data_IF_309758675391
#
_entry.id   IF_309758675391
#
_cell.length_a   1.000
_cell.length_b   1.000
_cell.length_c   1.000
_cell.angle_alpha   90.00
_cell.angle_beta   90.00
_cell.angle_gamma   90.00
#
_symmetry.space_group_name_H-M   'P 1'
#
loop_
_entity.id
_entity.type
_entity.pdbx_description
1 polymer ?
#
# COMPACT_ATOMS: atom_id res chain seq x y z
N UNK A 1 16.48 -26.96 -10.97
CA UNK A 1 16.43 -26.42 -12.35
C UNK A 1 16.14 -24.83 -11.44
N UNK A 2 17.12 -23.74 -11.27
CA UNK A 2 16.71 -22.21 -11.05
C UNK A 2 15.85 -21.97 -11.89
N UNK A 3 14.37 -21.79 -11.23
CA UNK A 3 13.60 -20.84 -11.73
C UNK A 3 14.09 -19.60 -11.15
N UNK A 4 14.97 -18.95 -11.91
CA UNK A 4 15.53 -17.46 -11.82
C UNK A 4 14.47 -16.77 -13.05
N UNK A 5 13.05 -16.16 -11.98
CA UNK A 5 12.21 -15.16 -12.51
C UNK A 5 13.14 -14.21 -12.45
N UNK A 6 13.00 -13.55 -13.68
CA UNK A 6 13.74 -13.01 -14.07
C UNK A 6 13.61 -11.64 -13.00
N UNK A 7 13.98 -10.87 -11.78
CA UNK A 7 14.05 -9.95 -11.25
C UNK A 7 13.18 -8.55 -12.02
N UNK A 8 12.05 -7.96 -11.90
CA UNK A 8 11.45 -6.85 -12.53
C UNK A 8 12.68 -5.97 -13.10
N UNK A 9 12.69 -5.55 -14.03
CA UNK A 9 13.69 -4.72 -14.24
C UNK A 9 13.70 -3.17 -13.78
N UNK A 10 12.18 -2.69 -13.29
CA UNK A 10 12.05 -1.81 -12.42
C UNK A 10 12.54 -1.81 -10.86
N UNK A 11 12.88 -2.91 -10.32
CA UNK A 11 13.54 -3.63 -9.31
C UNK A 11 14.84 -3.13 -9.31
N UNK A 12 15.19 -3.88 -10.36
CA UNK A 12 16.98 -3.83 -9.94
C UNK A 12 17.21 -2.43 -10.34
N UNK A 13 16.36 -1.79 -10.86
CA UNK A 13 16.95 0.11 -11.90
C UNK A 13 16.90 0.73 -10.63
N UNK A 14 15.65 0.28 -9.71
CA UNK A 14 15.31 1.38 -8.29
C UNK A 14 17.16 1.14 -7.61
N UNK A 15 17.19 0.08 -7.13
CA UNK A 15 17.86 -0.44 -6.53
C UNK A 15 19.38 0.27 -6.66
N UNK A 16 19.68 0.06 -8.34
CA UNK A 16 21.00 0.34 -8.79
C UNK A 16 21.11 1.81 -8.82
N UNK A 17 19.90 2.70 -8.53
CA UNK A 17 19.89 4.15 -8.91
C UNK A 17 19.26 4.83 -7.78
N UNK A 18 18.82 3.88 -6.93
CA UNK A 18 18.55 4.45 -5.93
C UNK A 18 19.79 4.44 -4.62
N UNK A 19 19.60 5.90 -3.81
CA UNK A 19 20.09 6.07 -2.80
C UNK A 19 19.96 5.47 -1.38
N UNK A 20 18.74 4.66 -1.43
CA UNK A 20 18.08 3.88 -0.53
C UNK A 20 18.99 2.32 -0.35
N UNK A 21 19.35 2.06 1.17
CA UNK A 21 19.59 0.57 1.00
C UNK A 21 18.52 0.00 1.65
N UNK A 22 18.17 -0.97 0.69
CA UNK A 22 16.94 -1.89 1.12
C UNK A 22 17.14 -3.18 2.26
N UNK A 23 16.40 -3.31 3.35
CA UNK A 23 16.47 -4.09 4.31
C UNK A 23 15.28 -5.06 4.16
N UNK A 24 15.79 -6.22 3.79
CA UNK A 24 15.04 -7.40 3.19
C UNK A 24 15.03 -8.36 4.63
N UNK A 25 14.36 -9.38 5.67
CA UNK A 25 14.79 -10.28 6.17
C UNK A 25 13.64 -11.60 5.75
N UNK A 26 13.83 -12.46 5.04
CA UNK A 26 13.55 -13.45 4.21
C UNK A 26 12.80 -14.41 6.04
N UNK A 27 11.66 -14.34 5.78
CA UNK A 27 10.72 -15.13 6.75
C UNK A 27 9.74 -13.98 7.56
N UNK A 28 9.86 -12.79 7.17
CA UNK A 28 9.57 -11.88 7.78
C UNK A 28 8.12 -10.87 6.66
N UNK A 29 7.18 -10.47 6.77
CA UNK A 29 6.31 -9.11 5.61
C UNK A 29 6.95 -8.40 5.49
N UNK A 30 7.48 -7.45 6.24
CA UNK A 30 7.91 -6.12 6.29
C UNK A 30 9.06 -5.89 5.81
N UNK A 31 9.20 -5.06 4.75
CA UNK A 31 10.79 -4.58 4.15
C UNK A 31 10.60 -3.37 4.42
N UNK A 32 12.08 -2.90 4.36
CA UNK A 32 12.36 -1.55 5.00
C UNK A 32 13.40 -1.41 3.39
N UNK A 33 13.50 0.17 3.38
CA UNK A 33 14.34 1.15 2.94
C UNK A 33 14.72 2.28 4.10
N UNK A 34 16.29 2.58 3.80
CA UNK A 34 16.91 3.23 4.96
C UNK A 34 17.47 3.94 4.20
N UNK A 35 17.55 4.74 4.42
CA UNK A 35 18.69 6.27 4.30
C UNK A 35 19.33 7.73 4.86
N UNK A 36 20.57 8.13 4.50
CA UNK A 36 20.99 9.09 5.33
C UNK A 36 20.66 10.66 4.60
N UNK A 37 20.01 11.64 4.90
CA UNK A 37 20.25 12.76 4.23
C UNK A 37 20.53 13.98 4.88
N UNK A 38 21.36 14.24 4.41
CA UNK A 38 22.16 15.70 5.76
C UNK A 38 22.00 15.18 6.78
N UNK A 39 20.84 15.82 7.46
CA UNK A 39 21.17 15.56 9.29
C UNK A 39 19.77 14.77 9.36
N UNK A 40 19.44 14.18 8.25
CA UNK A 40 17.84 13.26 9.24
C UNK A 40 17.97 12.11 8.36
N UNK A 41 17.77 11.16 9.18
CA UNK A 41 17.54 9.24 8.67
C UNK A 41 16.12 9.27 8.59
N UNK A 42 16.05 8.44 7.10
CA UNK A 42 14.91 8.20 6.32
C UNK A 42 14.35 7.24 6.34
N UNK A 43 13.22 6.63 6.81
CA UNK A 43 13.13 4.98 7.26
C UNK A 43 11.63 4.38 6.39
N UNK A 44 11.63 3.98 5.32
CA UNK A 44 10.23 3.49 4.55
C UNK A 44 10.00 2.22 4.81
N UNK A 45 8.95 1.70 4.87
CA UNK A 45 8.17 0.39 5.76
C UNK A 45 6.98 0.24 4.68
N UNK A 46 7.20 -1.24 4.49
CA UNK A 46 6.01 -1.84 3.49
C UNK A 46 5.45 -2.96 3.69
N UNK A 47 4.90 -4.02 2.96
CA UNK A 47 4.59 -4.64 3.59
C UNK A 47 3.60 -6.16 2.59
N UNK A 48 4.25 -7.00 2.49
CA UNK A 48 3.83 -7.92 1.70
C UNK A 48 2.21 -8.29 1.99
N UNK A 49 1.89 -8.12 3.18
CA UNK A 49 0.89 -8.44 3.55
C UNK A 49 -0.57 -7.21 2.99
N UNK A 50 -0.41 -6.46 2.12
CA UNK A 50 -1.12 -5.31 1.61
C UNK A 50 -2.07 -6.20 0.59
N UNK A 51 -0.87 -6.86 -0.12
CA UNK A 51 -1.25 -7.29 -1.59
C UNK A 51 -2.70 -8.51 -0.60
N UNK A 52 -1.76 -9.33 0.37
CA UNK A 52 -3.13 -10.40 0.74
C UNK A 52 -4.34 -10.11 1.20
N UNK A 53 -4.38 -8.88 1.68
CA UNK A 53 -5.52 -8.28 1.99
C UNK A 53 -6.23 -7.50 1.22
N UNK A 54 -5.90 -7.08 0.04
CA UNK A 54 -7.02 -6.94 -1.46
C UNK A 54 -7.34 -7.78 -2.10
N UNK A 55 -9.25 -7.01 -2.02
CA UNK A 55 -10.28 -7.58 -3.01
C UNK A 55 -11.05 -6.36 -3.60
N UNK A 56 -10.30 -6.88 -5.11
CA UNK A 56 -10.47 -5.36 -6.38
C UNK A 56 -12.12 -5.57 -6.60
N UNK A 57 -12.92 -6.65 -5.99
CA UNK A 57 -14.23 -6.64 -5.74
C UNK A 57 -15.27 -6.27 -4.94
N UNK A 58 -14.56 -6.09 -3.66
CA UNK A 58 -14.98 -5.53 -2.33
C UNK A 58 -15.81 -4.23 -2.81
N UNK A 59 -15.88 -3.38 -3.21
CA UNK A 59 -16.18 -2.03 -3.60
C UNK A 59 -17.54 -2.15 -4.56
N UNK A 60 -17.44 -2.99 -5.26
CA UNK A 60 -18.64 -3.33 -6.01
C UNK A 60 -19.98 -3.88 -5.45
N UNK A 61 -19.57 -4.67 -4.16
CA UNK A 61 -20.71 -5.45 -3.83
C UNK A 61 -21.74 -4.04 -3.07
N UNK A 62 -20.77 -3.23 -2.26
CA UNK A 62 -21.84 -1.64 -1.76
C UNK A 62 -22.75 -1.28 -3.18
N UNK A 63 -22.60 -1.23 -4.40
CA UNK A 63 -23.33 -0.59 -5.34
C UNK A 63 -24.32 -1.05 -6.16
N UNK A 64 -24.64 -2.84 -5.92
CA UNK A 64 -25.48 -3.56 -5.75
C UNK A 64 -26.78 -3.65 -5.05
N UNK A 65 -26.35 -3.50 -3.78
CA UNK A 65 -27.58 -3.54 -2.68
C UNK A 65 -28.41 -2.50 -2.51
N UNK A 66 -28.25 -1.17 -3.17
CA UNK A 66 -28.91 0.08 -3.16
C UNK A 66 -29.56 0.16 -4.66
N UNK A 67 -29.63 -0.67 -6.26
CA UNK A 67 -30.19 -1.01 -7.04
C UNK A 67 -31.76 -1.85 -7.23
N UNK A 68 -31.72 -2.54 -6.17
CA UNK A 68 -32.36 -3.40 -5.71
C UNK A 68 -33.81 -2.94 -5.14
N UNK A 69 -33.98 -1.51 -4.24
CA UNK A 69 -35.14 -1.31 -3.31
C UNK A 69 -36.50 -0.65 -3.70
N UNK A 70 -36.93 0.26 -4.98
CA UNK A 70 -37.31 0.75 -5.15
C UNK A 70 -38.43 0.14 -6.54
N UNK A 71 -38.85 -0.80 -6.63
CA UNK A 71 -39.66 -1.52 -7.47
C UNK A 71 -40.46 -2.62 -6.57
N UNK A 72 -41.06 -2.37 -5.82
CA UNK A 72 -41.79 -3.40 -5.11
C UNK A 72 -43.10 -2.73 -4.52
N UNK A 73 -43.87 -1.28 -5.39
CA UNK A 73 -44.92 -0.20 -4.55
C UNK A 73 -45.58 -0.16 -6.10
N UNK A 74 -46.29 -0.91 -6.79
CA UNK A 74 -47.18 -0.74 -7.59
C UNK A 74 -47.66 -1.81 -8.42
N UNK A 75 -48.58 -1.99 -8.75
CA UNK A 75 -49.47 -2.87 -9.65
C UNK A 75 -50.35 -4.36 -9.01
N UNK A 76 -51.07 -4.41 -8.03
CA UNK A 76 -52.26 -5.05 -8.52
C UNK A 76 -53.13 -4.64 -9.51
N UNK A 77 -52.90 -5.44 -10.86
CA UNK A 77 -54.21 -5.49 -12.07
C UNK A 77 -53.79 -6.25 -13.46
N UNK A 78 -54.25 -7.37 -13.45
CA UNK A 78 -54.50 -7.30 -14.76
C UNK A 78 -53.99 -7.79 -16.24
N UNK A 79 -53.51 -8.83 -16.64
CA UNK A 79 -54.05 -9.48 -17.77
C UNK A 79 -52.76 -9.14 -19.18
N UNK A 80 -51.91 -9.86 -18.83
CA UNK A 80 -51.62 -10.64 -20.19
C UNK A 80 -50.96 -10.21 -21.49
N UNK A 81 -49.94 -9.86 -21.96
CA UNK A 81 -49.30 -10.24 -23.67
C UNK A 81 -47.92 -10.61 -23.35
N UNK A 82 -47.50 -11.63 -24.02
CA UNK A 82 -45.80 -12.44 -24.37
C UNK A 82 -45.31 -11.04 -24.60
N UNK A 83 -44.21 -11.04 -24.81
CA UNK A 83 -43.03 -10.44 -25.87
C UNK A 83 -41.45 -10.22 -25.12
N UNK A 84 -40.54 -11.71 -25.62
CA UNK A 84 -39.05 -11.92 -26.30
C UNK A 84 -38.46 -10.68 -25.17
N UNK A 85 -37.86 -11.26 -24.27
CA UNK A 85 -36.65 -11.05 -23.28
C UNK A 85 -35.36 -11.41 -24.02
N UNK A 86 -35.00 -10.53 -25.33
CA UNK A 86 -33.62 -10.87 -25.70
C UNK A 86 -32.63 -10.65 -24.79
N UNK A 87 -31.75 -11.25 -24.09
CA UNK A 87 -30.52 -11.81 -23.31
C UNK A 87 -29.77 -11.30 -24.44
N UNK A 88 -29.28 -9.98 -23.77
CA UNK A 88 -28.37 -9.25 -24.50
C UNK A 88 -27.15 -9.98 -23.52
N UNK A 89 -26.65 -10.94 -24.20
CA UNK A 89 -25.28 -12.12 -23.10
C UNK A 89 -23.95 -11.62 -24.54
N UNK A 90 -24.35 -10.12 -24.38
CA UNK A 90 -22.61 -9.43 -25.25
C UNK A 90 -21.91 -8.45 -23.69
N UNK A 91 -22.14 -8.45 -22.57
CA UNK A 91 -20.98 -8.48 -21.83
C UNK A 91 -20.04 -9.69 -21.28
N UNK A 92 -19.62 -9.52 -22.86
CA UNK A 92 -18.07 -10.25 -22.97
C UNK A 92 -17.04 -9.27 -22.49
N UNK A 93 -16.55 -10.02 -21.31
CA UNK A 93 -15.40 -9.57 -20.22
C UNK A 93 -14.64 -8.78 -21.00
N UNK A 94 -14.46 -7.28 -20.08
CA UNK A 94 -13.97 -6.53 -19.96
C UNK A 94 -12.90 -7.31 -19.32
N UNK A 95 -11.39 -7.22 -20.41
CA UNK A 95 -10.18 -8.10 -19.50
C UNK A 95 -9.93 -7.22 -18.02
N UNK A 96 -9.82 -7.86 -17.49
CA UNK A 96 -9.63 -7.70 -16.12
C UNK A 96 -7.97 -6.86 -16.01
N UNK A 97 -7.82 -5.78 -16.19
CA UNK A 97 -6.78 -4.52 -15.47
C UNK A 97 -6.70 -4.91 -14.39
N UNK A 98 -6.10 -5.99 -13.70
CA UNK A 98 -5.13 -6.78 -12.73
C UNK A 98 -4.78 -5.09 -11.99
N UNK A 99 -5.88 -4.09 -11.55
CA UNK A 99 -4.93 -2.84 -11.01
C UNK A 99 -4.43 -3.45 -9.77
N UNK A 100 -3.14 -2.97 -10.01
CA UNK A 100 -1.91 -3.24 -8.73
C UNK A 100 -2.51 -2.79 -7.70
N UNK A 101 -2.70 -3.58 -6.46
CA UNK A 101 -3.12 -3.52 -4.90
C UNK A 101 -2.21 -2.37 -4.49
N UNK A 102 -3.26 -1.46 -3.81
CA UNK A 102 -2.36 -0.29 -3.07
C UNK A 102 -1.62 -0.82 -1.96
N UNK A 103 -0.47 -0.25 -2.14
CA UNK A 103 1.03 -0.25 -0.52
C UNK A 103 0.66 0.42 -0.12
N UNK A 104 0.42 0.15 1.23
CA UNK A 104 0.55 1.14 2.33
C UNK A 104 2.06 1.45 2.68
N UNK A 105 2.50 2.59 2.89
CA UNK A 105 3.98 2.86 3.08
C UNK A 105 3.85 3.84 4.68
N UNK A 106 4.86 3.43 5.34
CA UNK A 106 4.86 4.00 6.57
C UNK A 106 6.26 4.48 6.62
N UNK A 107 6.27 6.34 6.42
CA UNK A 107 8.09 6.90 5.89
C UNK A 107 7.81 7.53 7.19
N UNK A 108 9.63 7.51 7.68
CA UNK A 108 9.53 7.99 9.07
C UNK A 108 11.04 9.10 8.85
N UNK A 109 10.86 10.27 9.12
CA UNK A 109 12.23 11.07 8.83
C UNK A 109 12.07 11.31 10.17
N UNK A 110 13.82 11.28 10.85
CA UNK A 110 14.36 11.63 11.81
C UNK A 110 15.20 12.46 11.78
N UNK A 111 15.22 13.68 12.65
CA UNK A 111 16.29 14.59 12.77
C UNK A 111 16.93 14.54 14.47
N UNK A 112 17.81 13.14 14.43
CA UNK A 112 18.16 12.89 15.74
C UNK A 112 19.44 14.44 16.22
N UNK A 113 20.13 15.13 15.21
CA UNK A 113 21.32 15.75 15.99
C UNK A 113 20.68 17.36 15.92
N UNK A 114 19.41 17.32 15.96
CA UNK A 114 19.04 18.65 15.97
C UNK A 114 17.72 18.70 16.98
N UNK A 115 16.86 18.25 17.20
CA UNK A 115 15.64 18.19 18.12
C UNK A 115 15.11 16.84 18.48
N UNK A 116 15.57 15.47 17.88
CA UNK A 116 15.50 14.57 18.26
C UNK A 116 14.20 14.08 17.69
N UNK A 117 13.41 14.58 17.04
CA UNK A 117 11.86 14.85 16.62
C UNK A 117 12.13 14.05 15.07
N UNK A 118 10.70 13.34 14.90
CA UNK A 118 10.35 12.96 13.80
C UNK A 118 9.23 13.13 13.36
N UNK A 119 9.34 13.05 11.66
CA UNK A 119 7.44 13.06 10.98
C UNK A 119 7.52 11.85 10.72
N UNK A 120 6.82 10.98 11.37
CA UNK A 120 5.87 9.54 10.56
C UNK A 120 4.74 10.22 9.54
N UNK A 121 5.04 9.51 8.14
CA UNK A 121 4.03 9.93 7.43
C UNK A 121 3.28 8.49 7.10
N UNK A 122 2.33 8.74 6.97
CA UNK A 122 1.37 7.18 6.28
C UNK A 122 1.17 7.92 4.52
N UNK A 123 1.33 7.21 3.87
CA UNK A 123 1.05 7.06 2.49
C UNK A 123 0.84 5.82 1.49
N UNK A 124 0.24 6.00 0.45
CA UNK A 124 0.23 4.69 -0.27
C UNK A 124 0.82 5.15 -1.68
N UNK A 125 1.32 4.23 -2.08
CA UNK A 125 2.08 3.61 -3.48
C UNK A 125 0.60 2.66 -4.05
N UNK A 126 0.41 3.83 -5.20
CA UNK A 126 -0.89 3.24 -6.27
C UNK A 126 -0.51 4.13 -7.78
N UNK A 127 -1.07 3.35 -8.69
CA UNK A 127 -1.28 4.14 -9.93
C UNK A 127 0.25 4.79 -10.13
N UNK A 128 1.74 4.57 -10.16
CA UNK A 128 2.85 5.00 -9.74
C UNK A 128 3.24 5.96 -9.47
N UNK A 129 1.76 6.43 -8.34
CA UNK A 129 2.25 7.65 -7.32
C UNK A 129 1.96 7.27 -6.42
N UNK A 130 2.97 8.75 -5.03
CA UNK A 130 2.43 8.06 -3.69
C UNK A 130 1.57 9.11 -3.33
N UNK A 131 0.25 8.83 -2.89
CA UNK A 131 -0.59 9.52 -1.96
C UNK A 131 -0.24 9.62 -0.55
N UNK A 132 -0.12 10.69 0.06
CA UNK A 132 -0.18 11.10 1.13
C UNK A 132 -1.73 10.96 2.52
N UNK A 133 -1.85 10.10 3.07
CA UNK A 133 -2.72 10.17 4.00
C UNK A 133 -2.77 10.90 4.78
N UNK A 134 -1.82 10.49 5.98
CA UNK A 134 -1.48 11.43 7.45
C UNK A 134 0.03 11.80 7.26
N UNK A 135 -0.10 12.86 8.25
CA UNK A 135 1.06 13.41 8.66
C UNK A 135 1.59 14.01 10.21
N UNK A 136 2.18 13.02 10.64
CA UNK A 136 2.23 13.11 12.53
C UNK A 136 3.58 13.58 12.67
N UNK A 137 3.52 14.31 13.59
CA UNK A 137 4.77 14.91 14.40
C UNK A 137 5.41 14.17 15.56
N UNK A 138 6.18 13.74 16.45
CA UNK A 138 6.54 13.38 17.28
C UNK A 138 7.73 13.88 17.89
N UNK A 139 7.75 14.32 18.99
CA UNK A 139 8.73 15.02 19.52
C UNK A 139 10.28 14.54 19.73
N UNK A 140 10.04 13.01 20.16
CA UNK A 140 10.59 12.15 20.19
C UNK A 140 10.90 10.99 18.90
N UNK A 141 11.65 10.75 18.30
CA UNK A 141 11.92 9.90 17.41
C UNK A 141 11.41 8.76 17.15
N UNK A 142 12.08 8.20 18.73
CA UNK A 142 12.03 6.51 19.07
C UNK A 142 10.25 6.26 19.11
N UNK A 143 9.57 7.42 19.68
CA UNK A 143 7.92 7.24 19.34
C UNK A 143 7.33 6.98 18.03
N UNK A 144 8.40 7.64 16.71
CA UNK A 144 7.78 7.10 15.32
C UNK A 144 8.02 5.82 15.23
N UNK A 145 9.08 5.15 15.89
CA UNK A 145 9.38 3.56 15.36
C UNK A 145 8.03 2.71 15.98
N UNK A 146 8.26 1.64 15.35
CA UNK A 146 6.66 0.54 15.76
C UNK A 146 7.51 -0.30 16.34
N UNK A 147 9.07 -0.33 17.28
CA UNK A 147 10.11 -1.38 17.72
C UNK A 147 9.08 -2.29 19.25
N UNK A 148 8.01 -1.49 19.80
CA UNK A 148 7.73 -2.17 20.80
C UNK A 148 6.16 -1.93 21.15
N UNK A 149 5.43 -2.62 22.30
CA UNK A 149 4.09 -2.04 22.12
C UNK A 149 3.99 -0.74 23.32
N UNK A 150 4.77 -0.81 23.89
CA UNK A 150 4.83 0.82 24.72
C UNK A 150 4.67 1.64 23.58
N UNK A 151 5.42 1.75 22.88
CA UNK A 151 5.80 2.61 21.50
C UNK A 151 4.43 3.16 20.84
N UNK A 152 3.62 2.07 20.76
CA UNK A 152 2.43 2.09 20.24
C UNK A 152 1.21 3.06 21.04
N UNK A 153 1.63 2.78 22.57
CA UNK A 153 0.49 3.33 23.11
C UNK A 153 0.98 4.66 23.06
N UNK A 154 2.17 5.11 23.65
CA UNK A 154 2.47 6.29 23.28
C UNK A 154 2.11 7.23 22.22
N UNK A 155 2.20 6.74 21.17
CA UNK A 155 1.87 7.70 19.72
C UNK A 155 0.43 7.52 20.41
N UNK A 156 -1.00 6.78 20.63
CA UNK A 156 -2.05 6.81 20.33
C UNK A 156 -2.65 8.40 21.36
N UNK A 157 -2.06 8.43 22.09
CA UNK A 157 -1.74 9.80 23.23
C UNK A 157 -1.40 10.98 23.01
N UNK A 158 -0.72 10.64 21.38
CA UNK A 158 0.19 12.32 20.34
C UNK A 158 -1.62 12.84 19.65
N UNK A 159 -1.28 14.11 19.15
CA UNK A 159 -2.66 14.18 18.28
C UNK A 159 -1.68 14.20 17.29
N UNK A 160 -2.96 13.47 16.18
CA UNK A 160 -2.20 12.66 14.83
C UNK A 160 -2.03 13.77 13.50
N UNK A 161 -2.32 15.14 13.63
CA UNK A 161 -2.48 16.22 12.93
C UNK A 161 -4.06 15.97 12.54
N UNK A 162 -4.19 16.62 11.66
CA UNK A 162 -5.62 16.62 11.19
C UNK A 162 -5.28 16.05 9.27
N UNK A 163 -6.28 15.37 8.76
CA UNK A 163 -6.52 14.46 7.54
C UNK A 163 -5.55 15.37 6.66
N UNK A 164 -4.58 14.65 5.71
CA UNK A 164 -4.08 15.29 5.15
C UNK A 164 -4.67 16.17 4.04
N UNK A 165 -5.87 15.73 3.16
CA UNK A 165 -6.55 16.35 2.28
C UNK A 165 -7.24 17.62 2.66
N UNK A 166 -7.02 17.51 3.97
CA UNK A 166 -7.97 18.68 4.82
C UNK A 166 -6.98 20.49 4.87
N UNK A 167 -5.96 19.83 4.72
CA UNK A 167 -4.39 20.81 4.78
C UNK A 167 -4.89 22.52 3.50
N UNK A 168 -3.56 23.57 3.52
CA UNK A 168 -4.08 24.37 2.52
C UNK A 168 -3.58 23.26 1.30
N UNK A 169 -3.92 23.93 -0.05
CA UNK A 169 -3.37 22.88 -0.89
C UNK A 169 -1.99 23.17 -1.82
N UNK A 170 -1.07 24.55 -1.18
CA UNK A 170 0.25 24.85 -1.51
C UNK A 170 0.79 24.06 -0.09
N UNK A 171 0.23 24.19 1.13
CA UNK A 171 0.83 23.02 1.85
C UNK A 171 1.34 21.55 1.12
N UNK A 172 -0.10 20.76 0.84
CA UNK A 172 -0.01 19.61 0.29
C UNK A 172 1.37 19.43 -0.66
N UNK A 173 1.12 20.58 -1.46
CA UNK A 173 2.07 20.32 -2.58
C UNK A 173 3.82 20.38 -1.87
N UNK A 174 4.02 21.25 -0.77
CA UNK A 174 5.28 22.23 -0.27
C UNK A 174 5.60 20.66 0.31
N UNK A 175 4.63 19.81 1.34
CA UNK A 175 4.80 18.74 1.78
C UNK A 175 5.43 17.42 1.00
N UNK A 176 4.63 17.14 -0.45
CA UNK A 176 4.87 16.35 -1.60
C UNK A 176 6.49 16.42 -2.16
N UNK A 177 6.66 17.80 -2.49
CA UNK A 177 8.10 18.17 -2.70
C UNK A 177 9.28 17.70 -1.67
N UNK A 178 8.84 18.35 -0.81
CA UNK A 178 9.84 17.62 0.61
C UNK A 178 9.75 16.26 0.49
N UNK A 179 8.98 15.37 0.37
CA UNK A 179 9.19 14.15 0.30
C UNK A 179 10.33 14.22 -1.44
N UNK A 180 9.96 14.45 -2.49
CA UNK A 180 10.35 13.77 -3.38
C UNK A 180 11.96 14.28 -3.35
N UNK A 181 12.40 15.57 -2.65
CA UNK A 181 14.15 15.74 -2.64
C UNK A 181 14.37 14.65 -1.83
N UNK A 182 13.94 13.79 -0.67
CA UNK A 182 14.64 12.85 -0.11
C UNK A 182 13.97 11.37 -1.16
N UNK A 183 13.86 11.58 -1.90
CA UNK A 183 13.82 10.51 -3.03
C UNK A 183 12.48 9.03 -3.07
N UNK A 184 11.32 9.89 -2.36
CA UNK A 184 10.12 9.57 -2.12
C UNK A 184 9.54 10.28 -3.36
N UNK A 185 9.68 9.15 -4.89
CA UNK A 185 9.23 9.58 -5.83
C UNK A 185 8.33 8.52 -6.41
N UNK A 186 8.10 8.95 -8.18
CA UNK A 186 6.87 8.14 -8.99
C UNK A 186 7.51 6.72 -8.84
N UNK A 187 8.98 6.92 -9.42
CA UNK A 187 9.69 5.39 -8.71
C UNK A 187 9.84 4.55 -7.88
N UNK A 188 9.78 5.10 -6.84
CA UNK A 188 9.73 4.55 -5.61
C UNK A 188 7.95 3.65 -5.74
N UNK A 189 7.02 4.64 -6.33
CA UNK A 189 5.63 4.18 -6.38
C UNK A 189 5.33 3.19 -7.05
N UNK A 190 6.84 2.63 -8.17
CA UNK A 190 6.82 1.69 -9.34
C UNK A 190 7.20 0.71 -8.66
N UNK A 191 8.35 0.82 -7.68
CA UNK A 191 9.80 0.12 -7.54
C UNK A 191 8.54 -0.79 -6.40
N UNK A 192 8.25 -0.52 -5.32
CA UNK A 192 7.27 -0.66 -4.05
C UNK A 192 6.48 -1.83 -4.84
N UNK A 193 5.12 -2.02 -5.73
CA UNK A 193 4.40 -3.31 -5.43
C UNK A 193 5.39 -4.60 -6.63
N UNK A 194 5.86 -3.46 -7.75
CA UNK A 194 7.13 -4.98 -8.26
C UNK A 194 7.90 -6.17 -7.25
N UNK A 195 8.40 -4.96 -6.14
CA UNK A 195 9.07 -5.64 -4.80
C UNK A 195 8.28 -6.31 -4.01
N UNK A 196 7.31 -6.09 -4.25
CA UNK A 196 5.98 -6.92 -3.00
C UNK A 196 5.28 -7.61 -3.91
N UNK A 197 5.57 -8.18 -5.05
CA UNK A 197 4.94 -9.56 -5.29
C UNK A 197 6.43 -10.43 -5.59
N UNK A 198 7.57 -10.18 -5.76
CA UNK A 198 8.66 -10.75 -6.14
C UNK A 198 8.77 -11.51 -4.54
N UNK A 199 8.79 -10.39 -3.56
CA UNK A 199 8.75 -10.96 -2.11
C UNK A 199 7.73 -12.03 -2.01
N UNK A 200 6.29 -11.64 -2.18
CA UNK A 200 5.21 -12.90 -1.96
C UNK A 200 5.94 -13.73 -2.36
N UNK A 201 6.08 -14.13 -3.71
CA UNK A 201 6.46 -15.42 -4.19
C UNK A 201 7.87 -16.19 -3.82
N UNK A 202 8.63 -15.21 -3.14
CA UNK A 202 9.72 -16.04 -2.57
C UNK A 202 9.59 -16.93 -1.35
N UNK A 203 8.46 -15.71 -0.42
CA UNK A 203 7.87 -16.55 0.67
C UNK A 203 7.08 -17.45 0.82
N UNK A 204 6.49 -17.79 -0.06
CA UNK A 204 5.32 -18.66 -0.50
C UNK A 204 6.22 -19.73 -0.90
N UNK A 205 7.20 -19.33 -1.24
CA UNK A 205 8.19 -20.77 -2.09
C UNK A 205 9.07 -21.16 -0.60
N UNK A 206 9.13 -20.19 -0.27
CA UNK A 206 10.18 -20.61 1.44
C UNK A 206 9.01 -21.73 2.15
N UNK A 207 7.49 -20.66 2.44
CA UNK A 207 6.48 -21.73 3.21
C UNK A 207 5.95 -23.18 2.70
N UNK A 208 6.50 -23.33 1.11
CA UNK A 208 6.12 -24.33 0.66
C UNK A 208 7.15 -25.64 1.19
N UNK A 209 8.65 -25.12 0.87
CA UNK A 209 10.05 -25.71 1.99
C UNK A 209 9.38 -26.06 2.84
N UNK A 210 9.01 -24.91 3.84
CA UNK A 210 8.88 -25.37 5.24
C UNK A 210 7.92 -26.57 5.53
N UNK A 211 6.95 -26.56 5.05
CA UNK A 211 5.64 -27.04 4.95
C UNK A 211 6.21 -28.73 4.18
N UNK A 212 6.59 -28.94 3.03
CA UNK A 212 7.00 -29.85 3.13
C UNK A 212 7.93 -30.72 3.69
N UNK A 213 8.95 -29.78 4.32
CA UNK A 213 10.37 -30.61 5.30
C UNK A 213 9.44 -30.92 6.65
N UNK A 214 8.32 -30.56 6.86
CA UNK A 214 7.59 -30.87 8.33
C UNK A 214 6.84 -31.68 8.19
N UNK A 215 6.03 -32.70 6.52
CA UNK A 215 5.36 -33.61 6.31
C UNK A 215 6.32 -34.75 5.72
N UNK A 216 7.48 -34.19 5.59
CA UNK A 216 8.29 -35.58 5.31
C UNK A 216 9.26 -36.10 6.27
N UNK A 217 8.99 -35.30 7.61
CA UNK A 217 9.78 -35.74 8.98
C UNK A 217 9.14 -36.64 9.73
#
# INVERSE_FOLDING_TARGET
MKASEQEPASVKDFIDNSPFELIDTAGQEVVKLVREFGDEKITISFSIADINNFDPYSDESALEDDALGDDLQAAESGKGRSQDVEADADEAGELDEETPAPISLSIIIEKPAKNGGALSIDATAQDGNIVVDNLFYYADAKLARLDSPEAAQQRADVYPGPPFGSLDEDLQVLIERYLEERGITQALAVFVPDYVDLKEQNEYLRWLGNVKGFIDA
#
